data_IF_640893903277
#
_entry.id   IF_640893903277
#
_cell.length_a   1.000
_cell.length_b   1.000
_cell.length_c   1.000
_cell.angle_alpha   90.00
_cell.angle_beta   90.00
_cell.angle_gamma   90.00
#
_symmetry.space_group_name_H-M   'P 1'
#
loop_
_entity.id
_entity.type
_entity.pdbx_description
1 polymer ?
#
# COMPACT_ATOMS: atom_id res chain seq x y z
N UNK A 1 5.42 -2.24 -6.60
CA UNK A 1 5.08 -2.89 -5.40
C UNK A 1 3.76 -2.33 -5.31
N UNK A 2 2.54 -1.64 -5.81
CA UNK A 2 1.04 -1.53 -5.81
C UNK A 2 0.12 -2.44 -5.89
N UNK A 3 0.72 -3.21 -7.37
CA UNK A 3 -0.27 -4.19 -7.99
C UNK A 3 0.12 -5.42 -7.07
N UNK A 4 0.88 -5.87 -6.64
CA UNK A 4 1.38 -7.15 -5.82
C UNK A 4 0.72 -6.88 -3.99
N UNK A 5 1.15 -5.53 -3.72
CA UNK A 5 0.27 -5.50 -2.74
C UNK A 5 -1.41 -5.35 -2.84
N UNK A 6 -1.99 -5.21 -3.61
CA UNK A 6 -3.31 -5.08 -3.96
C UNK A 6 -3.86 -6.46 -4.13
N UNK A 7 -3.08 -7.22 -5.02
CA UNK A 7 -3.45 -8.72 -5.20
C UNK A 7 -3.35 -9.49 -4.34
N UNK A 8 -1.86 -9.40 -3.70
CA UNK A 8 -1.81 -9.94 -2.49
C UNK A 8 -2.64 -9.72 -1.08
N UNK A 9 -3.12 -8.15 -0.78
CA UNK A 9 -3.90 -7.78 0.45
C UNK A 9 -5.43 -8.59 0.04
N UNK A 10 -5.78 -8.14 -0.86
CA UNK A 10 -7.33 -8.63 -1.57
C UNK A 10 -7.33 -10.17 -1.04
N UNK A 11 -6.71 -10.86 -1.78
CA UNK A 11 -6.69 -12.46 -1.16
C UNK A 11 -6.50 -13.20 -0.10
N UNK A 12 -5.96 -12.41 0.95
CA UNK A 12 -5.76 -12.30 2.27
C UNK A 12 -6.48 -12.06 2.74
N UNK A 13 -7.06 -10.78 3.03
CA UNK A 13 -8.40 -9.73 3.30
C UNK A 13 -9.73 -11.23 2.46
N UNK A 14 -9.56 -11.66 1.56
CA UNK A 14 -10.51 -12.62 1.67
C UNK A 14 -10.70 -13.81 1.87
N UNK A 15 -9.60 -14.56 1.69
CA UNK A 15 -9.25 -15.95 3.38
C UNK A 15 -9.39 -15.48 4.63
N UNK A 16 -9.31 -14.15 5.09
CA UNK A 16 -9.53 -13.58 6.44
C UNK A 16 -10.94 -13.45 6.53
N UNK A 17 -12.01 -12.86 5.35
CA UNK A 17 -13.45 -12.76 5.77
C UNK A 17 -14.41 -14.26 5.67
N UNK A 18 -13.84 -14.90 5.15
CA UNK A 18 -14.60 -16.21 4.87
C UNK A 18 -14.44 -17.13 5.49
N UNK A 19 -12.99 -17.26 6.20
CA UNK A 19 -12.49 -18.62 6.90
C UNK A 19 -12.64 -18.28 8.27
N UNK A 20 -13.24 -19.00 8.93
CA UNK A 20 -13.53 -18.66 10.85
C UNK A 20 -12.54 -19.91 11.06
N UNK A 21 -11.24 -19.72 11.52
CA UNK A 21 -10.50 -21.06 11.76
C UNK A 21 -8.92 -20.31 13.30
N UNK A 22 -8.90 -21.13 14.01
CA UNK A 22 -7.93 -20.96 14.98
C UNK A 22 -6.50 -20.06 14.42
N UNK A 23 -5.94 -20.64 12.79
CA UNK A 23 -4.98 -19.95 12.09
C UNK A 23 -5.42 -18.76 11.86
N UNK A 24 -6.57 -18.54 10.99
CA UNK A 24 -7.19 -16.97 10.73
C UNK A 24 -7.07 -16.33 11.53
N UNK A 25 -7.46 -16.36 12.59
CA UNK A 25 -7.29 -15.69 14.07
C UNK A 25 -5.62 -14.87 14.09
N UNK A 26 -4.95 -15.80 14.15
CA UNK A 26 -3.84 -15.61 14.23
C UNK A 26 -3.07 -15.02 13.44
N UNK A 27 -3.52 -14.76 12.01
CA UNK A 27 -3.29 -13.77 10.59
C UNK A 27 -3.97 -12.76 11.17
N UNK A 28 -4.82 -12.70 11.63
CA UNK A 28 -5.47 -11.69 11.40
C UNK A 28 -5.03 -10.65 12.90
N UNK A 29 -4.55 -11.64 14.12
CA UNK A 29 -3.69 -11.09 14.92
C UNK A 29 -2.03 -10.29 14.29
N UNK A 30 -1.93 -10.76 13.85
CA UNK A 30 -0.12 -10.27 12.98
C UNK A 30 -0.69 -8.97 12.22
N UNK A 31 -1.44 -9.37 11.14
CA UNK A 31 -1.75 -7.95 10.77
C UNK A 31 -2.53 -6.72 11.67
N UNK A 32 -3.21 -7.03 12.71
CA UNK A 32 -3.22 -5.97 14.07
C UNK A 32 -1.68 -5.26 14.45
N UNK A 33 -0.87 -6.21 15.07
CA UNK A 33 -0.03 -6.20 14.93
C UNK A 33 1.17 -4.61 14.18
N UNK A 34 0.73 -5.47 12.97
CA UNK A 34 1.50 -4.64 12.02
C UNK A 34 0.63 -3.73 11.64
N UNK A 35 -0.11 -2.96 12.09
CA UNK A 35 -0.99 -1.72 12.31
C UNK A 35 -0.47 -1.01 13.54
N UNK A 36 -0.18 -1.54 14.55
CA UNK A 36 0.14 -0.99 15.80
C UNK A 36 1.76 -0.71 15.82
N UNK A 37 2.03 -1.76 15.65
CA UNK A 37 3.93 -1.43 15.86
C UNK A 37 4.44 -0.60 14.51
N UNK A 38 5.36 0.83 15.21
CA UNK A 38 5.84 1.03 14.23
C UNK A 38 6.74 0.62 13.50
N UNK A 39 7.61 0.90 12.24
CA UNK A 39 8.22 -0.08 11.72
C UNK A 39 9.64 0.42 12.58
N UNK A 40 10.27 -0.88 12.57
CA UNK A 40 11.74 -0.64 13.39
C UNK A 40 12.59 -0.69 12.39
N UNK A 41 13.08 0.46 11.86
CA UNK A 41 14.54 0.77 10.85
C UNK A 41 15.21 -0.01 10.85
N UNK A 42 15.59 0.23 12.46
CA UNK A 42 17.13 -0.56 12.27
C UNK A 42 17.53 -2.20 12.52
N UNK A 43 16.36 -2.70 13.07
CA UNK A 43 16.07 -4.09 12.87
C UNK A 43 15.87 -4.30 11.56
N UNK A 44 15.39 -4.00 10.76
CA UNK A 44 15.03 -4.10 9.15
C UNK A 44 16.17 -4.38 8.37
N UNK A 45 16.97 -2.71 8.57
CA UNK A 45 18.01 -2.80 7.81
C UNK A 45 18.99 -3.93 7.96
N UNK A 46 19.48 -4.42 9.64
CA UNK A 46 19.88 -5.32 9.78
C UNK A 46 19.30 -7.11 9.01
N UNK A 47 18.01 -7.18 8.78
CA UNK A 47 17.45 -8.04 8.25
C UNK A 47 17.79 -7.77 6.57
N UNK A 48 17.60 -6.38 6.37
CA UNK A 48 17.61 -6.32 5.08
C UNK A 48 19.26 -6.49 4.68
N UNK A 49 20.10 -6.43 5.08
CA UNK A 49 22.13 -6.98 4.96
C UNK A 49 22.01 -8.18 4.83
N UNK A 50 21.32 -9.15 5.70
CA UNK A 50 21.61 -10.36 5.65
C UNK A 50 20.92 -11.31 4.84
N UNK A 51 19.91 -10.67 4.02
CA UNK A 51 19.60 -11.59 3.04
C UNK A 51 19.36 -10.91 1.96
N UNK A 52 20.31 -9.77 1.76
CA UNK A 52 21.21 -9.70 0.15
C UNK A 52 20.21 -7.93 -0.45
N UNK A 53 19.32 -8.23 0.34
CA UNK A 53 18.36 -7.07 -0.15
C UNK A 53 18.64 -5.47 0.55
N UNK A 54 19.54 -5.31 0.92
CA UNK A 54 19.89 -3.94 1.76
C UNK A 54 20.52 -3.30 0.65
N UNK A 55 19.74 -1.49 -0.29
CA UNK A 55 20.11 -0.89 -1.10
C UNK A 55 20.06 -1.04 -2.07
N UNK A 56 19.11 -2.28 -2.66
CA UNK A 56 18.43 -3.06 -4.20
C UNK A 56 16.98 -2.27 -4.02
N UNK A 57 16.71 -1.85 -5.34
CA UNK A 57 15.24 -1.40 -5.74
C UNK A 57 14.14 -2.55 -5.46
N UNK A 58 14.57 -3.85 -5.41
CA UNK A 58 13.69 -4.69 -5.10
C UNK A 58 13.03 -5.48 -3.67
N UNK A 59 14.55 -4.79 -2.75
CA UNK A 59 14.60 -4.89 -1.15
C UNK A 59 13.59 -3.51 -0.86
N UNK A 60 13.28 -2.64 -1.58
CA UNK A 60 13.23 -1.59 -1.41
C UNK A 60 11.41 -1.90 -1.77
N UNK A 61 10.71 -2.53 -2.77
CA UNK A 61 9.51 -3.06 -3.45
C UNK A 61 8.83 -3.99 -1.75
N UNK A 62 9.77 -5.07 -1.90
CA UNK A 62 9.72 -5.48 -0.43
C UNK A 62 8.83 -4.88 1.01
N UNK A 63 9.56 -3.72 1.10
CA UNK A 63 9.27 -3.13 2.21
C UNK A 63 8.28 -2.49 1.94
N UNK A 64 8.35 -1.43 1.12
CA UNK A 64 6.49 -1.08 0.92
C UNK A 64 5.76 -2.00 0.54
N UNK A 65 6.10 -3.58 0.70
CA UNK A 65 4.87 -4.08 0.40
C UNK A 65 4.27 -4.27 2.27
N UNK A 66 5.65 -4.73 2.42
CA UNK A 66 5.03 -4.88 4.20
C UNK A 66 4.40 -4.24 5.15
N UNK A 67 4.99 -2.97 4.97
CA UNK A 67 4.72 -1.88 5.33
C UNK A 67 2.99 -1.26 5.60
N UNK A 68 2.89 -1.86 3.91
CA UNK A 68 1.25 -1.23 3.79
C UNK A 68 0.41 -2.39 3.63
N UNK A 69 0.42 -3.97 3.88
CA UNK A 69 0.10 -4.58 3.89
C UNK A 69 -1.07 -4.84 5.08
N UNK A 70 -0.79 -4.21 6.05
CA UNK A 70 -1.44 -4.72 7.13
C UNK A 70 -2.77 -3.68 6.61
N UNK A 71 -3.00 -2.12 6.61
CA UNK A 71 -3.67 -1.33 5.72
C UNK A 71 -4.80 -2.11 5.14
N UNK A 72 -4.09 -2.48 4.06
CA UNK A 72 -4.59 -2.93 2.45
C UNK A 72 -5.76 -4.27 2.69
N UNK A 73 -5.20 -5.16 4.08
CA UNK A 73 -5.90 -6.61 4.46
C UNK A 73 -7.19 -5.87 4.82
N UNK A 74 -7.11 -5.06 6.01
CA UNK A 74 -8.17 -4.69 6.41
C UNK A 74 -9.27 -4.08 5.64
N UNK A 75 -8.47 -2.90 4.81
CA UNK A 75 -9.57 -1.97 4.17
C UNK A 75 -10.48 -3.50 2.98
N UNK A 76 -9.65 -4.43 2.74
CA UNK A 76 -10.25 -5.49 2.17
C UNK A 76 -11.00 -6.13 2.73
N UNK A 77 -10.72 -6.43 3.82
CA UNK A 77 -11.33 -7.57 4.57
C UNK A 77 -12.78 -6.66 5.07
N UNK A 78 -12.82 -5.11 5.21
CA UNK A 78 -14.05 -4.51 5.49
C UNK A 78 -15.12 -4.38 4.60
N UNK A 79 -14.59 -4.74 3.73
CA UNK A 79 -15.59 -4.05 2.11
C UNK A 79 -16.20 -5.76 1.61
N UNK A 80 -15.43 -6.70 2.01
CA UNK A 80 -15.85 -8.07 2.03
C UNK A 80 -17.23 -8.17 2.77
N UNK A 81 -17.17 -7.10 4.03
CA UNK A 81 -18.56 -7.91 5.12
C UNK A 81 -19.48 -6.99 4.25
N UNK A 82 -19.64 -6.26 2.97
CA UNK A 82 -21.04 -6.27 2.19
C UNK A 82 -21.33 -7.48 1.29
N UNK A 83 -20.26 -8.23 0.63
CA UNK A 83 -20.38 -8.71 -0.71
C UNK A 83 -21.11 -10.83 0.27
N UNK A 84 -21.98 -10.34 -0.15
CA UNK A 84 -22.93 -11.68 0.01
C UNK A 84 -22.38 -12.81 -0.03
N UNK A 85 -22.42 -14.10 0.88
CA UNK A 85 -21.72 -15.55 0.66
C UNK A 85 -22.25 -16.14 -0.09
N UNK A 86 -23.05 -16.03 -0.24
CA UNK A 86 -24.76 -17.06 -1.15
C UNK A 86 -23.59 -16.87 -2.81
N UNK A 87 -22.58 -16.06 -3.13
CA UNK A 87 -22.15 -15.76 -4.30
C UNK A 87 -21.01 -16.86 -4.24
N UNK A 88 -20.42 -16.72 -3.45
CA UNK A 88 -19.20 -18.40 -2.86
C UNK A 88 -19.81 -19.03 -2.97
N UNK A 89 -20.58 -19.57 -2.22
CA UNK A 89 -21.70 -20.67 -2.09
C UNK A 89 -22.02 -21.41 -3.45
N UNK A 90 -22.57 -20.16 -3.87
CA UNK A 90 -23.22 -20.50 -5.28
C UNK A 90 -22.40 -21.30 -6.28
N UNK A 91 -21.13 -20.39 -6.89
CA UNK A 91 -20.31 -20.82 -7.11
C UNK A 91 -19.24 -22.57 -6.85
N UNK A 92 -19.19 -22.65 -5.59
CA UNK A 92 -18.72 -23.83 -5.22
C UNK A 92 -19.84 -24.86 -5.81
N UNK A 93 -21.40 -25.07 -5.65
CA UNK A 93 -21.88 -25.89 -6.10
C UNK A 93 -21.77 -26.30 -7.82
N UNK A 94 -21.52 -24.83 -8.26
CA UNK A 94 -21.47 -24.96 -9.98
C UNK A 94 -19.96 -25.49 -9.79
N UNK A 95 -19.04 -26.34 -9.45
CA UNK A 95 -17.52 -27.16 -9.26
C UNK A 95 -16.61 -26.04 -9.53
N UNK A 96 -16.91 -24.52 -9.33
CA UNK A 96 -15.16 -23.38 -9.35
C UNK A 96 -14.26 -23.83 -8.02
N UNK A 97 -13.37 -23.66 -8.57
CA UNK A 97 -12.33 -23.59 -7.30
C UNK A 97 -11.86 -22.68 -6.70
N UNK A 98 -11.87 -22.34 -5.73
CA UNK A 98 -11.61 -21.80 -4.63
C UNK A 98 -10.56 -19.89 -4.97
N UNK A 99 -9.80 -20.28 -5.88
CA UNK A 99 -9.23 -18.83 -7.05
C UNK A 99 -9.70 -18.85 -8.29
N UNK A 100 -10.61 -19.92 -8.59
CA UNK A 100 -11.67 -19.40 -9.79
C UNK A 100 -12.75 -18.42 -9.09
N UNK A 101 -13.10 -18.92 -7.94
CA UNK A 101 -14.18 -18.15 -7.26
C UNK A 101 -13.55 -16.66 -6.86
N UNK A 102 -12.23 -16.86 -6.38
CA UNK A 102 -11.69 -15.28 -6.44
C UNK A 102 -12.03 -14.36 -7.20
N UNK A 103 -10.79 -15.10 -7.94
CA UNK A 103 -10.14 -14.15 -9.43
C UNK A 103 -11.32 -13.37 -10.21
N UNK A 104 -12.34 -14.63 -10.56
CA UNK A 104 -13.45 -14.35 -11.39
C UNK A 104 -14.99 -14.06 -10.90
N UNK A 105 -15.61 -14.10 -9.79
CA UNK A 105 -16.33 -13.38 -8.77
C UNK A 105 -16.32 -12.38 -8.15
N UNK A 106 -15.32 -12.82 -6.36
CA UNK A 106 -15.20 -11.95 -5.38
C UNK A 106 -14.29 -10.68 -5.74
N UNK A 107 -13.12 -10.91 -6.90
CA UNK A 107 -12.39 -9.21 -6.96
C UNK A 107 -13.05 -8.81 -8.17
N UNK A 108 -13.96 -8.66 -9.20
CA UNK A 108 -14.22 -8.02 -9.76
C UNK A 108 -15.17 -6.96 -9.10
N UNK A 109 -16.17 -7.80 -7.69
CA UNK A 109 -16.70 -6.84 -7.41
C UNK A 109 -16.19 -6.04 -5.72
N UNK A 110 -14.70 -6.35 -5.70
CA UNK A 110 -13.73 -5.75 -5.08
C UNK A 110 -13.57 -4.13 -5.68
N UNK A 111 -13.48 -3.85 -6.63
CA UNK A 111 -13.18 -3.09 -7.56
C UNK A 111 -13.02 -1.84 -7.35
N UNK A 112 -14.25 -0.87 -6.45
CA UNK A 112 -14.45 0.10 -6.15
C UNK A 112 -13.65 0.41 -5.00
N UNK A 113 -13.31 -0.47 -4.22
CA UNK A 113 -12.47 -1.03 -2.98
C UNK A 113 -10.85 -1.14 -3.62
N UNK A 114 -11.00 -1.72 -4.47
CA UNK A 114 -9.16 -1.93 -5.10
C UNK A 114 -8.79 -0.47 -6.01
N UNK A 115 -9.66 0.51 -6.72
CA UNK A 115 -9.41 1.83 -6.91
C UNK A 115 -8.90 2.35 -5.84
N UNK A 116 -9.83 2.57 -4.74
CA UNK A 116 -9.08 3.23 -3.67
C UNK A 116 -7.73 2.76 -2.95
N UNK A 117 -7.63 1.96 -2.91
CA UNK A 117 -6.28 1.37 -2.34
C UNK A 117 -5.05 1.38 -3.48
N UNK A 118 -5.70 1.39 -4.64
CA UNK A 118 -4.55 2.15 -5.03
C UNK A 118 -4.28 3.16 -5.59
N UNK A 119 -4.78 3.54 -5.39
CA UNK A 119 -4.98 5.71 -4.90
C UNK A 119 -4.25 6.04 -3.92
N UNK A 120 -4.61 5.11 -2.70
CA UNK A 120 -4.28 5.68 -1.54
C UNK A 120 -2.40 5.00 -1.61
N UNK A 121 -2.19 4.29 -1.79
CA UNK A 121 -0.79 3.26 -1.98
C UNK A 121 0.17 4.24 -3.08
N UNK A 122 -0.43 4.33 -4.09
CA UNK A 122 0.42 5.46 -4.93
C UNK A 122 0.59 6.93 -4.31
N UNK A 123 -0.36 7.30 -3.62
CA UNK A 123 0.33 8.65 -2.90
C UNK A 123 1.03 8.60 -1.92
N UNK A 124 0.47 6.83 -0.87
CA UNK A 124 1.81 6.96 0.04
C UNK A 124 3.29 6.84 -0.19
N UNK A 125 3.29 5.80 -1.47
CA UNK A 125 4.37 5.65 -2.08
C UNK A 125 5.47 6.95 -3.13
N UNK A 126 4.52 7.50 -3.45
CA UNK A 126 5.16 8.74 -3.74
C UNK A 126 5.77 9.75 -2.84
N UNK A 127 4.78 9.94 -1.82
CA UNK A 127 5.35 10.66 -0.96
C UNK A 127 6.60 10.42 0.37
N UNK A 128 7.04 8.97 -0.20
CA UNK A 128 7.66 8.27 0.52
C UNK A 128 9.24 8.69 0.46
N UNK A 129 10.17 9.23 1.33
CA UNK A 129 11.16 9.77 1.24
C UNK A 129 11.90 9.12 1.97
N UNK A 130 11.42 8.69 3.43
CA UNK A 130 11.91 8.22 4.63
C UNK A 130 13.16 6.54 4.56
N UNK A 131 11.58 5.88 3.99
CA UNK A 131 12.22 4.50 3.96
C UNK A 131 13.45 4.36 2.24
N UNK A 132 13.17 4.61 1.28
CA UNK A 132 14.02 5.53 0.35
C UNK A 132 15.50 5.63 1.22
N UNK A 133 15.18 6.60 2.04
CA UNK A 133 16.49 7.41 3.04
C UNK A 133 17.15 6.49 3.48
N UNK A 134 16.60 5.39 4.03
CA UNK A 134 17.56 4.45 5.20
C UNK A 134 17.45 3.25 4.23
N UNK A 135 17.23 3.00 3.60
CA UNK A 135 17.17 1.27 2.83
C UNK A 135 17.91 1.42 1.09
N UNK A 136 17.92 2.86 0.84
CA UNK A 136 18.99 2.73 -0.28
C UNK A 136 20.02 3.63 -0.30
N UNK A 137 20.73 3.78 0.40
CA UNK A 137 21.80 4.61 0.61
C UNK A 137 22.80 4.58 -0.53
N UNK A 138 23.56 5.70 -1.26
CA UNK A 138 24.45 6.34 -1.96
C UNK A 138 23.25 5.99 -3.49
N UNK A 139 22.10 5.85 -3.41
CA UNK A 139 21.61 6.31 -4.54
C UNK A 139 20.84 7.35 -4.41
N UNK A 140 21.18 9.02 -4.85
CA UNK A 140 20.56 9.89 -5.02
C UNK A 140 19.68 9.78 -6.18
N UNK A 141 18.84 10.49 -6.27
CA UNK A 141 17.86 10.92 -6.98
C UNK A 141 16.83 9.61 -7.81
N UNK A 142 16.96 8.23 -6.89
CA UNK A 142 15.73 7.42 -6.85
C UNK A 142 14.39 7.56 -6.65
N UNK A 143 13.91 8.42 -5.98
CA UNK A 143 12.97 8.97 -5.62
C UNK A 143 12.86 10.79 -5.71
N UNK A 144 11.69 11.30 -6.07
CA UNK A 144 11.48 12.57 -6.27
C UNK A 144 11.71 13.55 -4.80
N UNK A 145 11.18 12.91 -3.78
CA UNK A 145 11.15 13.71 -2.73
C UNK A 145 12.34 13.17 -1.83
N UNK A 146 12.90 11.97 -1.96
CA UNK A 146 14.39 11.99 -1.76
C UNK A 146 15.36 13.40 -2.61
N UNK A 147 15.16 13.24 -3.88
CA UNK A 147 16.17 13.98 -4.53
C UNK A 147 15.84 15.76 -4.37
N UNK A 148 14.41 16.03 -3.97
CA UNK A 148 14.29 17.33 -3.31
C UNK A 148 14.94 17.45 -2.01
N UNK A 149 15.04 16.45 -1.19
CA UNK A 149 15.17 16.87 0.28
C UNK A 149 17.02 16.43 0.46
N UNK A 150 17.54 15.56 -0.42
CA UNK A 150 19.35 16.05 -0.69
C UNK A 150 19.18 17.26 -1.22
N UNK A 151 18.86 17.70 -2.53
CA UNK A 151 19.00 19.48 -2.59
C UNK A 151 18.34 20.49 -1.48
N UNK A 152 17.64 19.94 -0.77
CA UNK A 152 17.18 20.94 0.14
C UNK A 152 18.47 20.94 1.52
N UNK A 153 18.99 19.76 2.10
CA UNK A 153 20.37 19.71 2.73
C UNK A 153 21.63 19.50 1.70
N UNK A 154 21.64 19.67 0.78
CA UNK A 154 23.51 20.18 0.04
C UNK A 154 23.33 21.57 0.04
N UNK A 155 22.57 22.18 0.08
CA UNK A 155 22.91 23.95 0.41
C UNK A 155 23.06 24.16 1.71
N UNK A 156 22.98 23.56 2.75
CA UNK A 156 23.27 24.00 4.27
C UNK A 156 24.61 24.73 4.79
N UNK A 157 25.36 25.59 4.00
CA UNK A 157 26.49 26.24 4.10
C UNK A 157 27.38 26.53 2.76
N UNK A 158 26.23 27.06 1.38
CA UNK A 158 26.73 27.45 0.70
C UNK A 158 25.32 28.76 -0.20
N UNK A 159 25.71 29.28 -0.77
CA UNK A 159 24.40 30.13 -1.32
C UNK A 159 23.48 29.37 -1.58
N UNK A 160 22.35 28.68 -0.86
CA UNK A 160 21.51 28.20 -1.71
C UNK A 160 20.14 29.18 -2.49
N UNK A 161 20.19 28.58 -3.44
CA UNK A 161 19.12 29.24 -4.86
C UNK A 161 17.81 28.96 -4.28
N UNK A 162 16.88 29.65 -3.09
CA UNK A 162 15.70 29.64 -2.79
C UNK A 162 14.47 29.15 -3.93
N UNK A 163 14.98 29.66 -4.90
CA UNK A 163 14.06 30.25 -6.03
C UNK A 163 14.02 28.79 -6.88
N UNK A 164 15.10 28.03 -6.88
CA UNK A 164 15.45 27.27 -7.82
C UNK A 164 14.04 25.71 -6.66
N UNK A 165 14.44 25.76 -5.33
CA UNK A 165 14.45 25.10 -4.46
C UNK A 165 12.34 24.98 -4.47
N UNK A 166 11.87 26.75 -4.00
CA UNK A 166 10.48 26.31 -4.65
C UNK A 166 10.09 25.90 -5.62
N UNK A 167 10.69 26.38 -6.77
CA UNK A 167 10.22 26.08 -8.15
C UNK A 167 10.06 24.44 -8.02
N UNK A 168 11.26 24.01 -7.56
CA UNK A 168 11.09 22.59 -7.66
C UNK A 168 9.98 21.56 -6.75
N UNK A 169 9.90 22.77 -5.29
CA UNK A 169 8.50 21.89 -4.71
C UNK A 169 7.32 22.02 -5.26
N UNK A 170 7.21 23.35 -5.89
CA UNK A 170 5.92 23.46 -7.35
C UNK A 170 5.76 22.14 -7.95
N UNK A 171 6.94 21.93 -8.46
CA UNK A 171 6.57 20.68 -9.89
C UNK A 171 6.61 19.90 -9.08
N UNK A 172 6.86 19.38 -7.53
CA UNK A 172 6.91 17.76 -7.17
C UNK A 172 5.69 17.79 -6.82
N UNK A 173 4.60 18.72 -6.15
CA UNK A 173 3.37 18.96 -5.53
C UNK A 173 2.17 18.73 -6.74
N UNK A 174 2.67 18.99 -8.15
CA UNK A 174 1.82 18.91 -9.26
C UNK A 174 0.98 17.46 -9.48
N UNK A 175 1.79 16.52 -9.33
CA UNK A 175 1.37 14.92 -9.69
C UNK A 175 0.24 14.31 -8.68
N UNK A 176 0.69 14.61 -7.20
CA UNK A 176 -0.09 14.25 -6.18
C UNK A 176 -1.47 14.95 -5.80
N UNK A 177 -1.50 16.40 -6.58
CA UNK A 177 -2.74 17.60 -6.90
C UNK A 177 -3.64 17.03 -7.97
N UNK A 178 -2.82 16.72 -8.91
CA UNK A 178 -3.85 16.32 -10.20
C UNK A 178 -4.48 14.88 -9.91
N UNK A 179 -3.36 14.30 -8.96
CA UNK A 179 -4.13 12.59 -8.64
C UNK A 179 -5.76 12.90 -7.64
N UNK A 180 -4.81 13.79 -6.72
CA UNK A 180 -6.36 14.27 -5.80
C UNK A 180 -7.65 14.34 -6.35
N UNK A 181 -7.48 15.93 -7.74
CA UNK A 181 -8.08 16.15 -8.08
C UNK A 181 -9.89 15.57 -8.74
N UNK A 182 -8.50 14.55 -9.58
CA UNK A 182 -9.54 13.73 -10.49
C UNK A 182 -10.20 12.15 -9.50
N UNK A 183 -9.64 12.27 -8.49
CA UNK A 183 -9.71 10.79 -8.17
C UNK A 183 -10.47 11.05 -6.67
N UNK A 184 -10.08 12.04 -5.86
CA UNK A 184 -10.84 12.34 -4.50
C UNK A 184 -12.59 12.09 -4.46
N UNK A 185 -13.53 11.91 -5.52
CA UNK A 185 -15.09 11.47 -5.18
C UNK A 185 -14.99 9.86 -5.39
N UNK A 186 -13.79 8.96 -6.09
CA UNK A 186 -13.86 7.93 -6.02
C UNK A 186 -13.35 7.29 -5.02
N UNK A 187 -12.35 8.27 -4.17
CA UNK A 187 -11.90 7.92 -3.05
C UNK A 187 -13.06 7.99 -1.78
N UNK A 188 -13.73 8.70 -1.95
CA UNK A 188 -14.97 9.01 -0.89
C UNK A 188 -16.13 8.07 -0.81
N UNK A 189 -16.54 7.58 -2.05
CA UNK A 189 -16.85 6.95 -2.80
C UNK A 189 -16.98 5.17 -2.58
N UNK A 190 -15.72 4.82 -2.67
CA UNK A 190 -15.18 3.61 -2.25
C UNK A 190 -15.24 3.56 -0.90
N UNK A 191 -14.68 4.41 0.40
CA UNK A 191 -14.78 4.63 1.50
C UNK A 191 -16.01 4.11 2.22
N UNK A 192 -16.93 5.30 1.55
CA UNK A 192 -18.45 5.39 1.95
C UNK A 192 -19.41 3.75 1.70
N UNK A 193 -18.77 3.34 0.77
CA UNK A 193 -19.88 2.02 0.13
C UNK A 193 -19.74 1.02 1.46
N UNK A 194 -18.11 1.11 2.02
CA UNK A 194 -18.15 0.09 3.24
C UNK A 194 -18.73 0.22 4.60
N UNK A 195 -19.25 1.89 4.74
CA UNK A 195 -20.00 2.16 5.49
C UNK A 195 -21.07 2.11 5.70
N UNK A 196 -22.19 2.80 4.79
CA UNK A 196 -23.16 2.73 4.69
C UNK A 196 -24.21 0.99 4.90
N UNK A 197 -23.95 0.04 5.53
CA UNK A 197 -24.77 -0.85 6.19
C UNK A 197 -24.46 -0.87 7.73
N UNK A 198 -25.10 0.14 8.33
CA UNK A 198 -25.23 0.13 9.64
C UNK A 198 -26.54 0.70 9.87
#
# INVERSE_FOLDING_TARGET
SVTFLVILSALVGYVLQRRKSKFTNIIMFIVLLGLMIPPAVVPTIMLMQKIGLFGTLHGMVFIQIAYNSSFSILLYRQFMTSIPRELDEAAYVDGAKPLQVFFKIIFPLLFPITITNIILQVITVFNDFVNPLYFLPGRDGVTVQLTLYNYATSGLGTSQNFALLYSNILLVTIPPLILFIFLNKRIIDGMTAGAVKG
#
